data_IF_362269369621
#
_entry.id   IF_362269369621
#
_cell.length_a   1.000
_cell.length_b   1.000
_cell.length_c   1.000
_cell.angle_alpha   90.00
_cell.angle_beta   90.00
_cell.angle_gamma   90.00
#
_symmetry.space_group_name_H-M   'P 1'
#
loop_
_entity.id
_entity.type
_entity.pdbx_description
1 polymer ?
#
# COMPACT_ATOMS: atom_id res chain seq x y z
N UNK A 1 28.28 25.07 -6.39
CA UNK A 1 27.69 23.63 -5.95
C UNK A 1 26.78 23.98 -4.60
N UNK A 2 25.60 23.80 -5.06
CA UNK A 2 24.88 23.23 -3.77
C UNK A 2 23.06 23.44 -4.16
N UNK A 3 22.98 23.48 -5.21
CA UNK A 3 21.39 23.44 -5.94
C UNK A 3 20.87 22.12 -6.04
N UNK A 4 22.02 20.68 -5.64
CA UNK A 4 21.49 19.46 -5.68
C UNK A 4 21.06 18.79 -4.02
N UNK A 5 20.60 20.10 -3.21
CA UNK A 5 20.20 19.89 -2.06
C UNK A 5 18.75 19.60 -1.68
N UNK A 6 17.99 21.12 -2.29
CA UNK A 6 16.59 21.40 -2.01
C UNK A 6 15.98 20.76 -2.88
N UNK A 7 16.08 20.66 -4.03
CA UNK A 7 15.57 19.49 -4.79
C UNK A 7 15.38 17.87 -4.56
N UNK A 8 16.57 17.83 -4.20
CA UNK A 8 16.66 16.52 -3.52
C UNK A 8 15.89 15.95 -2.24
N UNK A 9 15.98 16.59 -1.36
CA UNK A 9 15.17 16.66 -0.10
C UNK A 9 13.97 16.99 -0.36
N UNK A 10 13.56 17.74 -1.12
CA UNK A 10 12.06 17.72 -1.61
C UNK A 10 11.82 16.29 -2.59
N UNK A 11 12.07 15.87 -3.25
CA UNK A 11 12.15 14.33 -3.83
C UNK A 11 12.06 13.30 -3.08
N UNK A 12 13.02 13.27 -1.61
CA UNK A 12 13.35 12.11 -1.14
C UNK A 12 11.58 12.42 -0.19
N UNK A 13 11.10 13.85 0.22
CA UNK A 13 10.28 13.51 0.80
C UNK A 13 8.81 13.47 0.46
N UNK A 14 8.98 13.81 -1.51
CA UNK A 14 7.65 12.79 -1.83
C UNK A 14 7.47 11.66 -2.03
N UNK A 15 8.61 11.05 -2.89
CA UNK A 15 9.25 9.65 -2.58
C UNK A 15 8.97 8.95 -1.80
N UNK A 16 9.05 9.56 0.00
CA UNK A 16 8.98 8.79 1.17
C UNK A 16 7.34 8.43 1.42
N UNK A 17 6.52 9.28 1.11
CA UNK A 17 5.29 9.34 1.36
C UNK A 17 4.48 8.41 -0.15
N UNK A 18 5.41 8.08 -1.39
CA UNK A 18 4.92 7.21 -2.31
C UNK A 18 5.41 5.90 -1.95
N UNK A 19 6.59 6.40 -1.33
CA UNK A 19 7.14 4.44 -0.97
C UNK A 19 6.21 3.90 0.23
N UNK A 20 5.23 4.87 1.16
CA UNK A 20 4.47 4.39 2.30
C UNK A 20 2.98 3.82 1.37
N UNK A 21 2.49 4.57 0.23
CA UNK A 21 1.50 4.11 -0.38
C UNK A 21 1.71 3.18 -0.71
N UNK A 22 2.75 2.80 -0.95
CA UNK A 22 3.63 1.64 -2.03
C UNK A 22 3.32 0.16 -0.77
N UNK A 23 4.01 0.78 -0.22
CA UNK A 23 4.19 -0.54 1.16
C UNK A 23 2.56 -0.74 1.47
N UNK A 24 1.55 -0.03 1.28
CA UNK A 24 0.13 -0.22 1.94
C UNK A 24 -0.25 -1.31 0.80
N UNK A 25 -0.47 -0.82 -0.62
CA UNK A 25 -0.52 -1.92 -1.97
C UNK A 25 0.36 -3.40 -1.26
N UNK A 26 1.56 -3.40 -1.19
CA UNK A 26 2.08 -4.61 -1.34
C UNK A 26 2.00 -5.17 0.11
N UNK A 27 1.47 -4.63 1.28
CA UNK A 27 0.94 -5.18 1.99
C UNK A 27 -0.24 -5.63 2.13
N UNK A 28 -1.46 -5.06 1.72
CA UNK A 28 -2.63 -5.90 1.50
C UNK A 28 -2.43 -7.12 0.74
N UNK A 29 -1.42 -6.87 -0.70
CA UNK A 29 -1.10 -8.15 -1.21
C UNK A 29 -0.27 -9.64 -0.44
N UNK A 30 0.19 -9.15 0.63
CA UNK A 30 0.96 -9.88 1.38
C UNK A 30 -0.49 -10.50 2.63
N UNK A 31 -1.05 -9.97 2.54
CA UNK A 31 -2.41 -10.08 3.93
C UNK A 31 -3.03 -10.76 2.94
N UNK A 32 -3.50 -11.12 1.65
CA UNK A 32 -4.39 -11.68 1.27
C UNK A 32 -3.64 -12.98 0.67
N UNK A 33 -2.57 -12.80 0.22
CA UNK A 33 -1.95 -13.98 0.02
C UNK A 33 -1.74 -15.26 1.41
N UNK A 34 -0.98 -14.38 2.27
CA UNK A 34 -1.51 -15.04 3.84
C UNK A 34 -2.15 -15.88 4.41
N UNK A 35 -4.08 -14.87 4.02
CA UNK A 35 -5.42 -15.67 4.73
C UNK A 35 -5.15 -16.74 3.45
N UNK A 36 -4.65 -17.18 2.50
CA UNK A 36 -5.22 -18.12 1.94
C UNK A 36 -4.32 -19.87 2.83
N UNK A 37 -3.63 -19.66 3.63
CA UNK A 37 -3.06 -20.18 4.34
C UNK A 37 -4.32 -20.30 5.41
N UNK A 38 -4.81 -19.49 5.67
CA UNK A 38 -5.78 -19.83 6.82
C UNK A 38 -7.28 -20.13 6.14
N UNK A 39 -7.46 -19.88 4.98
CA UNK A 39 -9.08 -20.81 4.77
C UNK A 39 -8.85 -21.99 4.11
N UNK A 40 -7.76 -22.22 4.66
CA UNK A 40 -7.28 -24.37 4.26
C UNK A 40 -7.66 -25.04 5.70
N UNK A 41 -7.63 -24.28 7.01
CA UNK A 41 -7.65 -24.81 8.36
C UNK A 41 -8.77 -24.84 9.04
N UNK A 42 -10.15 -24.64 8.23
CA UNK A 42 -11.05 -24.47 8.72
C UNK A 42 -11.58 -23.81 10.24
N UNK A 43 -13.06 -23.94 10.82
CA UNK A 43 -13.19 -23.36 12.24
C UNK A 43 -13.08 -22.19 11.84
N UNK A 44 -12.81 -21.27 13.30
CA UNK A 44 -11.79 -20.15 13.16
C UNK A 44 -10.93 -19.38 12.42
N UNK A 45 -9.58 -20.95 12.27
CA UNK A 45 -8.98 -20.41 10.60
C UNK A 45 -9.91 -19.49 9.55
N UNK A 46 -11.03 -20.31 9.14
CA UNK A 46 -11.33 -19.85 8.37
C UNK A 46 -12.26 -18.34 8.33
N UNK A 47 -12.76 -18.18 9.50
CA UNK A 47 -13.67 -16.58 9.55
C UNK A 47 -12.48 -15.57 9.66
N UNK A 48 -10.83 -15.70 10.29
CA UNK A 48 -9.84 -15.22 10.35
C UNK A 48 -9.36 -15.22 9.24
N UNK A 49 -9.20 -16.24 7.99
CA UNK A 49 -8.95 -16.05 6.43
C UNK A 49 -9.66 -15.37 5.73
N UNK A 50 -11.27 -15.04 5.83
CA UNK A 50 -11.90 -14.35 5.32
C UNK A 50 -11.93 -13.08 5.93
N UNK A 51 -11.95 -12.76 6.76
CA UNK A 51 -11.52 -11.28 7.35
C UNK A 51 -10.27 -10.43 6.06
N UNK A 52 -9.33 -11.16 6.78
CA UNK A 52 -7.64 -11.33 5.89
C UNK A 52 -7.43 -10.93 4.59
N UNK A 53 -8.35 -11.86 4.19
CA UNK A 53 -8.82 -11.77 2.65
C UNK A 53 -9.30 -10.38 2.20
N UNK A 54 -10.63 -10.17 2.86
CA UNK A 54 -10.76 -8.87 2.39
C UNK A 54 -10.29 -7.75 3.04
N UNK A 55 -9.34 -7.61 4.10
CA UNK A 55 -8.58 -6.59 4.91
C UNK A 55 -7.51 -6.34 3.58
N UNK A 56 -6.97 -7.19 3.22
CA UNK A 56 -6.16 -6.87 1.85
C UNK A 56 -6.78 -6.85 0.85
N UNK A 57 -7.56 -7.13 0.36
CA UNK A 57 -8.41 -6.70 -0.61
C UNK A 57 -8.66 -5.13 -0.73
N UNK A 58 -9.52 -4.58 0.28
CA UNK A 58 -9.28 -3.52 0.41
C UNK A 58 -8.83 -2.55 0.98
N UNK A 59 -7.53 -3.31 1.58
CA UNK A 59 -5.77 -2.16 1.93
C UNK A 59 -5.37 -1.95 0.77
N UNK A 60 -4.95 -3.11 -0.50
CA UNK A 60 -4.66 -2.30 -1.81
C UNK A 60 -5.39 -1.36 -2.32
N UNK A 61 -6.88 -2.08 -2.68
CA UNK A 61 -7.80 -0.91 -3.47
C UNK A 61 -7.69 0.48 -2.77
N UNK A 62 -7.67 0.78 -1.55
CA UNK A 62 -7.45 2.14 -0.97
C UNK A 62 -5.82 2.47 -1.03
N UNK A 63 -4.99 2.04 -1.38
CA UNK A 63 -3.31 1.99 -1.95
C UNK A 63 -3.88 2.23 -3.16
N UNK A 64 -4.42 1.87 -3.87
CA UNK A 64 -3.90 2.30 -5.61
C UNK A 64 -5.03 3.50 -5.45
N UNK A 65 -5.96 3.57 -5.01
CA UNK A 65 -6.65 5.05 -5.08
C UNK A 65 -5.90 6.10 -4.46
N UNK A 66 -5.24 6.41 -3.42
CA UNK A 66 -4.62 7.05 -2.79
C UNK A 66 -3.10 7.58 -3.72
N UNK A 67 -2.34 6.33 -4.42
CA UNK A 67 -1.77 6.50 -5.57
C UNK A 67 -1.77 7.57 -6.89
N UNK A 68 -3.37 7.00 -6.87
CA UNK A 68 -3.53 7.51 -8.41
C UNK A 68 -4.02 8.93 -7.99
N UNK A 69 -4.73 9.12 -6.83
CA UNK A 69 -4.44 10.50 -6.18
C UNK A 69 -3.42 11.26 -6.39
N UNK A 70 -2.30 10.67 -5.51
CA UNK A 70 -1.42 11.28 -5.47
C UNK A 70 -0.65 11.96 -6.73
N UNK A 71 -0.92 10.62 -7.52
CA UNK A 71 -0.30 11.18 -8.71
C UNK A 71 -0.66 11.84 -10.01
N UNK A 72 -1.94 12.32 -9.69
CA UNK A 72 -2.72 13.27 -10.11
C UNK A 72 -2.54 14.51 -10.04
N UNK A 73 -2.76 14.91 -8.38
CA UNK A 73 -2.37 16.19 -7.85
C UNK A 73 -0.76 16.74 -7.96
N UNK A 74 0.15 15.62 -8.06
CA UNK A 74 1.59 15.75 -8.39
C UNK A 74 1.65 16.66 -9.49
N UNK A 75 0.76 15.91 -10.31
CA UNK A 75 1.25 16.41 -11.85
C UNK A 75 0.71 17.93 -12.11
N UNK A 76 -0.63 18.51 -11.45
CA UNK A 76 -1.01 19.59 -11.50
C UNK A 76 -0.57 20.61 -11.04
N UNK A 77 0.82 20.66 -10.39
CA UNK A 77 1.56 21.53 -9.97
C UNK A 77 2.56 21.61 -10.70
#
# INVERSE_FOLDING_TARGET
>A
MSELSAGRALAYATEDELMKLYAVVVGGWVVTLGSQVLLTTGGMGLALGIVGLLAGILGSLVGIVALAYKVIHDSRL
#
